data_IF_272177873892
#
_entry.id   IF_272177873892
#
_cell.length_a   1.000
_cell.length_b   1.000
_cell.length_c   1.000
_cell.angle_alpha   90.00
_cell.angle_beta   90.00
_cell.angle_gamma   90.00
#
_symmetry.space_group_name_H-M   'P 1'
#
loop_
_entity.id
_entity.type
_entity.pdbx_description
1 polymer ?
#
# COMPACT_ATOMS: atom_id res chain seq x y z
N UNK A 1 -17.21 2.98 -4.27
CA UNK A 1 -16.30 2.99 -3.78
C UNK A 1 -15.28 1.86 -3.83
N UNK A 2 -14.13 2.56 -4.30
CA UNK A 2 -13.02 2.01 -4.91
C UNK A 2 -12.18 1.57 -3.46
N UNK A 3 -11.55 0.35 -3.02
CA UNK A 3 -10.85 -0.22 -2.36
C UNK A 3 -9.11 -0.46 -2.44
N UNK A 4 -8.76 0.51 -2.17
CA UNK A 4 -6.88 -0.17 -2.74
C UNK A 4 -5.42 -0.10 -1.38
N UNK A 5 -5.16 -1.39 -1.67
CA UNK A 5 -4.08 -1.42 -0.21
C UNK A 5 -2.61 -0.76 -0.94
N UNK A 6 -2.24 -0.17 -0.21
CA UNK A 6 -0.75 -0.01 -0.44
C UNK A 6 -0.11 -0.68 0.46
N UNK A 7 1.11 -1.18 -0.43
CA UNK A 7 2.47 -1.70 0.43
C UNK A 7 3.70 -1.15 0.38
N UNK A 8 4.46 -1.49 1.44
CA UNK A 8 5.89 -1.22 1.44
C UNK A 8 6.37 -2.61 2.31
N UNK A 9 7.73 -3.33 1.50
CA UNK A 9 8.04 -4.18 2.57
C UNK A 9 10.33 -3.71 2.08
N UNK A 10 10.72 -4.22 3.37
CA UNK A 10 12.24 -4.42 2.88
C UNK A 10 12.23 -5.90 2.06
N UNK A 11 13.95 -5.85 0.99
CA UNK A 11 14.28 -6.51 -0.20
C UNK A 11 14.09 -7.87 0.47
N UNK A 12 13.40 -8.39 -0.11
CA UNK A 12 13.35 -10.07 -0.16
C UNK A 12 11.95 -10.48 0.98
N UNK A 13 11.46 -9.75 1.66
CA UNK A 13 10.05 -10.08 2.45
C UNK A 13 9.21 -11.08 1.51
N UNK A 14 8.81 -12.20 2.48
CA UNK A 14 8.68 -13.31 1.21
C UNK A 14 6.61 -12.90 1.29
N UNK A 15 6.03 -14.10 0.29
CA UNK A 15 5.01 -14.27 -0.07
C UNK A 15 3.69 -14.12 1.63
N UNK A 16 4.58 -15.11 2.75
CA UNK A 16 3.65 -15.13 3.67
C UNK A 16 3.41 -14.08 4.38
N UNK A 17 4.32 -13.27 5.31
CA UNK A 17 5.04 -12.19 5.82
C UNK A 17 3.79 -10.84 5.16
N UNK A 18 4.07 -10.65 3.77
CA UNK A 18 2.89 -9.97 3.11
C UNK A 18 1.32 -10.05 3.38
N UNK A 19 1.22 -11.72 3.13
CA UNK A 19 -0.24 -11.95 3.29
C UNK A 19 -0.70 -12.05 4.63
N UNK A 20 0.44 -12.54 5.56
CA UNK A 20 -0.21 -12.65 7.23
C UNK A 20 -0.70 -11.12 7.36
N UNK A 21 0.28 -10.06 6.96
CA UNK A 21 -0.16 -8.29 7.37
C UNK A 21 -1.24 -8.01 6.24
N UNK A 22 -1.68 -8.07 5.16
CA UNK A 22 -2.72 -8.40 4.79
C UNK A 22 -3.92 -8.68 5.39
N UNK A 23 -4.13 -10.10 5.50
CA UNK A 23 -5.20 -10.84 5.94
C UNK A 23 -5.14 -9.92 7.80
N UNK A 24 -4.27 -9.72 8.23
CA UNK A 24 -4.57 -9.04 9.50
C UNK A 24 -5.06 -7.96 9.89
N UNK A 25 -4.33 -6.96 8.71
CA UNK A 25 -4.88 -5.92 8.91
C UNK A 25 -6.72 -5.49 8.30
N UNK A 26 -6.50 -6.20 7.39
CA UNK A 26 -7.97 -6.45 7.03
C UNK A 26 -8.94 -6.88 7.85
N UNK A 27 -9.33 -8.12 8.58
CA UNK A 27 -9.25 -8.55 9.25
C UNK A 27 -10.01 -7.57 10.86
N UNK A 28 -9.12 -6.95 11.39
CA UNK A 28 -8.88 -5.70 12.13
C UNK A 28 -10.09 -4.61 11.81
N UNK A 29 -9.79 -4.23 10.19
CA UNK A 29 -11.06 -3.29 10.30
C UNK A 29 -12.16 -3.67 9.56
N UNK A 30 -12.76 -5.19 10.15
CA UNK A 30 -13.34 -5.53 9.34
C UNK A 30 -14.20 -5.84 8.09
N UNK A 31 -12.80 -5.75 7.36
CA UNK A 31 -13.11 -5.48 5.91
C UNK A 31 -12.71 -7.07 5.03
N UNK A 32 -13.95 -7.22 4.47
CA UNK A 32 -14.09 -8.66 3.46
C UNK A 32 -12.98 -8.31 2.15
N UNK A 33 -11.77 -9.29 2.15
CA UNK A 33 -10.72 -9.69 1.15
C UNK A 33 -11.33 -8.74 -0.03
N UNK A 34 -12.43 -9.72 -0.91
CA UNK A 34 -13.34 -9.01 -1.94
C UNK A 34 -13.64 -7.99 -2.26
N UNK A 35 -13.53 -7.10 -1.42
CA UNK A 35 -13.72 -6.01 -1.51
C UNK A 35 -12.48 -5.06 -1.93
N UNK A 36 -11.41 -5.93 -1.68
CA UNK A 36 -10.35 -4.80 -2.33
C UNK A 36 -9.50 -5.06 -3.96
N UNK A 37 -10.12 -4.05 -4.37
CA UNK A 37 -10.14 -3.29 -5.74
C UNK A 37 -8.49 -3.78 -6.43
N UNK A 38 -7.27 -3.27 -5.66
CA UNK A 38 -6.22 -3.14 -6.14
C UNK A 38 -5.01 -2.90 -5.31
N UNK A 39 -3.63 -3.42 -5.29
CA UNK A 39 -2.76 -3.23 -4.91
C UNK A 39 -1.89 -1.89 -5.93
N UNK A 40 -1.09 -1.25 -4.48
CA UNK A 40 0.21 -0.67 -4.88
C UNK A 40 1.20 -0.32 -4.02
N UNK A 41 2.74 -0.23 -4.30
CA UNK A 41 3.27 0.25 -4.55
C UNK A 41 4.19 0.97 -4.88
N UNK A 42 5.76 1.65 -4.01
CA UNK A 42 6.74 2.25 -4.65
C UNK A 42 7.50 1.23 -5.85
N UNK A 43 7.86 1.98 -6.95
CA UNK A 43 8.26 2.00 -8.67
C UNK A 43 10.07 0.96 -8.09
N UNK A 44 10.35 1.05 -6.95
CA UNK A 44 11.95 0.46 -6.50
C UNK A 44 11.38 -0.86 -6.18
N UNK A 45 10.01 -0.96 -6.19
CA UNK A 45 9.65 -2.08 -5.50
C UNK A 45 9.14 -3.10 -6.40
N UNK A 46 9.33 -3.01 -7.71
CA UNK A 46 8.32 -3.82 -8.57
C UNK A 46 9.05 -4.82 -9.53
N UNK A 47 9.94 -5.15 -8.41
CA UNK A 47 11.31 -6.64 -8.68
C UNK A 47 10.59 -6.99 -7.96
N UNK A 48 10.56 -7.17 -6.88
CA UNK A 48 10.10 -7.45 -5.23
C UNK A 48 9.28 -8.78 -5.12
N UNK A 49 9.60 -10.31 -5.12
CA UNK A 49 9.28 -11.65 -5.56
C UNK A 49 7.84 -11.23 -4.89
N UNK A 50 8.23 -11.42 -3.83
CA UNK A 50 7.17 -11.61 -2.74
C UNK A 50 5.43 -10.49 -2.48
N UNK A 51 5.83 -9.12 -3.21
CA UNK A 51 4.29 -8.09 -4.21
C UNK A 51 3.57 -9.10 -4.98
N UNK A 52 4.86 -9.83 -6.34
CA UNK A 52 4.13 -10.06 -7.04
C UNK A 52 3.29 -11.53 -6.79
N UNK A 53 3.73 -12.07 -5.98
CA UNK A 53 3.49 -13.44 -5.60
C UNK A 53 2.00 -12.70 -5.26
N UNK A 54 2.22 -12.41 -4.22
CA UNK A 54 0.48 -11.70 -3.24
C UNK A 54 -0.17 -10.64 -4.16
N UNK A 55 0.12 -10.47 -5.24
CA UNK A 55 -1.02 -9.92 -6.37
C UNK A 55 -1.56 -11.20 -7.21
N UNK A 56 -0.69 -12.12 -7.62
CA UNK A 56 -0.57 -13.18 -8.18
C UNK A 56 -1.69 -14.20 -7.48
N UNK A 57 -1.13 -14.26 -6.12
CA UNK A 57 -2.19 -15.03 -5.11
C UNK A 57 -3.58 -14.50 -4.75
N UNK A 58 -3.82 -12.98 -4.81
CA UNK A 58 -5.00 -12.10 -4.72
C UNK A 58 -5.54 -12.15 -6.18
N UNK A 59 -5.11 -12.46 -6.94
CA UNK A 59 -5.66 -12.04 -8.86
C UNK A 59 -6.26 -10.74 -8.54
N UNK A 60 -5.37 -9.84 -7.86
CA UNK A 60 -5.52 -8.14 -7.79
C UNK A 60 -4.20 -7.56 -8.80
N UNK A 61 -4.56 -6.95 -9.20
CA UNK A 61 -3.88 -6.13 -10.04
C UNK A 61 -2.90 -5.20 -9.34
N UNK A 62 -1.60 -4.67 -8.75
CA UNK A 62 -0.55 -4.48 -8.95
C UNK A 62 0.00 -3.20 -9.76
N UNK A 63 -0.20 -1.55 -9.24
CA UNK A 63 0.27 -0.69 -9.66
C UNK A 63 1.61 -0.30 -8.55
N UNK A 64 2.61 0.87 -9.54
CA UNK A 64 3.10 1.51 -9.05
C UNK A 64 3.86 2.39 -9.01
N UNK A 65 4.39 3.43 -8.37
CA UNK A 65 4.12 5.42 -8.13
C UNK A 65 5.66 4.84 -7.96
N UNK A 66 6.68 6.53 -8.28
CA UNK A 66 7.56 6.72 -7.81
C UNK A 66 7.19 8.04 -6.64
N UNK A 67 8.41 8.25 -5.98
CA UNK A 67 8.19 8.99 -4.91
C UNK A 67 7.75 10.34 -5.32
N UNK A 68 8.14 10.86 -6.31
CA UNK A 68 7.42 12.25 -6.88
C UNK A 68 6.30 12.59 -7.01
N UNK A 69 6.02 11.27 -7.67
CA UNK A 69 4.46 11.43 -7.66
C UNK A 69 3.58 10.88 -6.54
N UNK A 70 4.26 10.38 -5.65
CA UNK A 70 3.71 10.27 -4.20
C UNK A 70 3.75 11.55 -3.11
N UNK A 71 4.92 12.41 -3.03
CA UNK A 71 5.26 13.54 -2.64
C UNK A 71 3.88 14.34 -2.37
N UNK A 72 2.63 14.26 -3.38
CA UNK A 72 1.59 15.37 -2.97
C UNK A 72 0.72 14.58 -1.67
N UNK A 73 1.11 13.60 -1.49
CA UNK A 73 0.09 12.59 -0.66
C UNK A 73 0.40 12.99 0.79
N UNK A 74 1.99 13.49 0.96
CA UNK A 74 2.99 13.85 2.26
C UNK A 74 1.98 14.14 3.33
N UNK A 75 1.03 15.26 3.66
CA UNK A 75 0.17 15.86 4.10
C UNK A 75 -1.12 15.00 4.60
N UNK A 76 -1.54 13.89 4.24
CA UNK A 76 -2.20 12.93 4.36
C UNK A 76 -1.63 11.85 5.33
N UNK A 77 -0.06 11.66 5.29
CA UNK A 77 0.16 10.86 6.26
C UNK A 77 -0.15 10.46 7.51
N UNK A 78 -0.94 9.50 8.16
CA UNK A 78 -0.52 8.97 9.82
C UNK A 78 0.66 8.74 10.16
N UNK A 79 1.66 8.88 9.31
CA UNK A 79 3.06 8.93 9.75
C UNK A 79 4.21 9.00 8.96
N UNK A 80 4.82 9.51 9.30
CA UNK A 80 5.95 10.09 8.32
C UNK A 80 7.79 9.56 8.50
N UNK A 81 8.08 8.62 7.90
CA UNK A 81 9.22 7.98 8.42
C UNK A 81 10.39 8.38 7.80
N UNK A 82 11.37 9.18 8.04
CA UNK A 82 12.45 9.05 8.06
C UNK A 82 13.85 8.30 7.20
N UNK A 83 13.62 6.90 7.81
CA UNK A 83 14.41 6.05 7.51
C UNK A 83 13.39 5.50 5.89
N UNK A 84 12.22 5.56 5.86
CA UNK A 84 12.22 5.55 4.34
C UNK A 84 12.41 6.42 4.09
N UNK A 85 12.36 8.13 3.76
CA UNK A 85 12.54 8.69 3.57
C UNK A 85 13.76 8.78 2.76
N UNK A 86 14.98 8.39 3.78
CA UNK A 86 16.28 8.59 3.31
C UNK A 86 16.43 7.32 1.92
N UNK A 87 15.98 5.92 2.51
CA UNK A 87 16.05 4.82 1.50
C UNK A 87 15.39 5.12 -0.06
N UNK A 88 14.12 5.99 0.02
CA UNK A 88 13.27 5.67 -1.00
C UNK A 88 12.73 7.12 -1.62
N UNK A 89 13.07 9.01 -1.28
CA UNK A 89 12.82 9.68 -1.22
C UNK A 89 10.93 9.79 -0.79
N UNK A 90 10.40 8.71 -0.35
CA UNK A 90 8.62 8.57 0.33
C UNK A 90 8.52 8.64 1.86
N UNK A 91 8.07 9.23 2.81
CA UNK A 91 8.07 9.58 3.61
C UNK A 91 6.98 8.01 4.39
N UNK A 92 6.19 7.52 3.38
CA UNK A 92 4.99 6.51 4.16
C UNK A 92 4.38 5.85 2.84
N UNK A 93 5.31 4.69 2.29
CA UNK A 93 5.11 4.08 0.65
C UNK A 93 3.35 3.73 1.04
N UNK A 94 3.13 2.58 1.93
CA UNK A 94 1.86 2.00 2.15
C UNK A 94 0.77 3.18 1.51
N UNK A 95 0.71 4.38 2.46
CA UNK A 95 -0.80 5.02 2.93
C UNK A 95 -0.62 5.85 1.39
N UNK A 96 0.82 6.99 1.11
CA UNK A 96 0.51 7.41 -0.07
C UNK A 96 0.45 6.39 -1.50
N UNK A 97 0.97 5.29 -1.25
CA UNK A 97 0.36 4.55 -2.90
C UNK A 97 -0.91 3.66 -3.01
N UNK A 98 -1.58 3.85 -1.90
CA UNK A 98 -2.60 3.19 -1.29
C UNK A 98 -4.13 4.80 -2.09
N UNK A 99 -3.78 6.32 -1.57
CA UNK A 99 -4.17 7.34 -1.68
C UNK A 99 -3.93 7.20 -3.30
N UNK A 100 -2.61 7.20 -3.83
CA UNK A 100 -2.44 7.83 -5.08
C UNK A 100 -3.05 6.72 -5.99
N UNK A 101 -3.39 5.67 -6.19
CA UNK A 101 -3.85 4.69 -6.79
C UNK A 101 -5.48 4.81 -6.67
N UNK A 102 -6.52 4.74 -5.17
CA UNK A 102 -7.19 4.88 -5.16
C UNK A 102 -8.13 6.29 -5.88
N UNK A 103 -7.06 7.22 -5.50
CA UNK A 103 -7.67 8.55 -6.61
C UNK A 103 -7.96 8.57 -8.27
N UNK A 104 -6.37 7.91 -8.94
CA UNK A 104 -6.30 7.67 -10.13
C UNK A 104 -7.94 6.63 -10.61
N UNK A 105 -8.31 5.34 -9.57
CA UNK A 105 -9.37 4.44 -10.00
C UNK A 105 -10.55 5.42 -9.94
N UNK A 106 -10.56 5.84 -9.00
CA UNK A 106 -12.19 6.22 -8.86
C UNK A 106 -12.44 8.02 -9.48
N UNK A 107 -11.20 8.88 -9.56
CA UNK A 107 -11.54 10.23 -10.24
C UNK A 107 -12.04 11.03 -9.12
N UNK A 108 -11.74 10.72 -8.21
CA UNK A 108 -12.17 11.69 -6.78
C UNK A 108 -11.14 11.42 -5.59
N UNK A 109 -11.09 12.67 -4.73
CA UNK A 109 -10.20 12.40 -3.46
C UNK A 109 -10.36 11.20 -3.03
N UNK A 110 -9.41 10.73 -2.16
CA UNK A 110 -9.34 9.44 -1.30
C UNK A 110 -9.04 9.86 -0.07
N UNK A 111 -8.96 9.17 1.16
CA UNK A 111 -9.10 8.75 2.29
C UNK A 111 -9.00 7.66 3.14
N UNK A 112 -7.80 7.47 4.11
CA UNK A 112 -7.40 6.47 4.51
C UNK A 112 -8.65 6.02 5.49
N UNK A 113 -8.37 4.54 4.85
CA UNK A 113 -9.46 3.96 5.79
C UNK A 113 -8.58 3.05 6.95
N UNK A 114 -7.90 2.36 6.60
CA UNK A 114 -6.89 1.79 7.62
C UNK A 114 -5.53 2.78 7.31
N UNK A 115 -5.03 3.63 8.32
CA UNK A 115 -3.71 3.72 8.60
C UNK A 115 -2.78 3.19 8.68
N UNK A 116 -1.24 3.06 8.65
CA UNK A 116 -0.39 2.57 8.51
C UNK A 116 -0.48 1.58 9.18
N UNK A 117 -0.23 0.07 9.34
CA UNK A 117 0.31 -0.99 10.06
C UNK A 117 1.51 -2.18 9.62
N UNK A 118 2.55 -1.76 10.05
CA UNK A 118 3.54 -2.30 10.27
C UNK A 118 3.71 -3.79 11.05
N UNK A 119 4.53 -4.34 10.37
CA UNK A 119 5.67 -6.02 11.04
C UNK A 119 7.07 -5.36 10.66
N UNK A 120 7.74 -6.20 11.11
CA UNK A 120 9.68 -5.75 11.28
C UNK A 120 9.88 -5.41 9.82
N UNK A 121 8.83 -6.29 8.48
CA UNK A 121 9.49 -6.23 7.51
C UNK A 121 8.61 -5.66 6.37
N UNK A 122 7.23 -5.24 6.82
CA UNK A 122 6.63 -4.86 5.95
C UNK A 122 5.62 -3.58 6.25
N UNK A 123 4.92 -2.93 5.87
CA UNK A 123 3.98 -2.07 6.09
C UNK A 123 2.52 -1.97 5.26
N UNK A 124 1.45 -2.03 5.49
CA UNK A 124 0.17 -1.44 4.70
C UNK A 124 -0.65 -0.40 5.32
N UNK A 125 -1.70 -0.12 4.36
CA UNK A 125 -2.37 1.12 4.20
C UNK A 125 -3.57 0.51 3.51
N UNK A 126 -4.84 0.69 3.97
CA UNK A 126 -5.90 0.81 2.83
C UNK A 126 -6.66 2.08 2.51
N UNK A 127 -7.01 2.87 1.57
CA UNK A 127 -7.91 3.90 0.91
C UNK A 127 -8.41 3.40 0.53
N UNK A 128 -9.93 4.80 0.51
CA UNK A 128 -11.13 4.60 0.12
C UNK A 128 -11.09 5.97 -0.72
N UNK A 129 -11.96 5.68 -2.51
CA UNK A 129 -12.28 6.94 -3.05
C UNK A 129 -13.95 6.70 -3.53
N UNK A 130 -14.29 7.83 -3.78
CA UNK A 130 -15.53 7.56 -4.09
C UNK A 130 -16.89 6.84 -3.84
#
# INVERSE_FOLDING_TARGET
MTLVVGLGCQRGCDLHTLLALFDSALAEGGIERQRITALASLDRKQNEPGLQALAQKLNLPLQFFSAEQLAVFEHCLSHKSDIAFAHTGCYGIAESTALALAEQLAGSPARLLITRRKTTQATFALACAG
#
